data_IF_385232987811
#
_entry.id   IF_385232987811
#
_cell.length_a   1.000
_cell.length_b   1.000
_cell.length_c   1.000
_cell.angle_alpha   90.00
_cell.angle_beta   90.00
_cell.angle_gamma   90.00
#
_symmetry.space_group_name_H-M   'P 1'
#
loop_
_entity.id
_entity.type
_entity.pdbx_description
1 polymer ?
#
# COMPACT_ATOMS: atom_id res chain seq x y z
N UNK A 1 5.03 28.11 -8.94
CA UNK A 1 5.81 27.54 -7.92
C UNK A 1 6.65 29.28 -8.15
N UNK A 2 7.75 29.11 -9.06
CA UNK A 2 8.56 30.33 -9.13
C UNK A 2 7.97 31.81 -8.60
N UNK A 3 6.76 31.87 -9.49
CA UNK A 3 5.92 33.56 -8.78
C UNK A 3 6.01 33.39 -7.41
N UNK A 4 5.03 32.27 -7.26
CA UNK A 4 4.46 32.49 -5.82
C UNK A 4 5.77 32.44 -4.73
N UNK A 5 6.92 31.57 -5.16
CA UNK A 5 8.12 32.04 -4.11
C UNK A 5 8.75 33.70 -4.48
N UNK A 6 8.64 34.44 -5.19
CA UNK A 6 9.07 35.16 -5.52
C UNK A 6 7.92 36.77 -4.81
N UNK A 7 6.74 36.23 -4.94
CA UNK A 7 5.29 37.08 -4.16
C UNK A 7 5.85 36.64 -2.52
N UNK A 8 5.80 35.56 -1.72
CA UNK A 8 6.31 35.43 -1.07
C UNK A 8 7.56 36.23 -0.74
N UNK A 9 8.74 36.03 -1.33
CA UNK A 9 9.70 36.82 -1.09
C UNK A 9 10.03 38.61 -0.88
N UNK A 10 8.95 39.11 -1.80
CA UNK A 10 9.01 40.08 -2.33
C UNK A 10 8.03 41.27 -1.03
N UNK A 11 6.74 40.22 -0.95
CA UNK A 11 5.39 40.91 -0.85
C UNK A 11 5.03 40.71 1.08
N UNK A 12 5.35 39.24 1.48
CA UNK A 12 4.77 39.50 2.45
C UNK A 12 5.68 39.90 3.69
N UNK A 13 7.06 40.95 3.55
CA UNK A 13 7.13 41.95 4.40
C UNK A 13 7.68 40.74 5.49
N UNK A 14 7.79 39.52 5.46
CA UNK A 14 8.50 39.01 6.40
C UNK A 14 9.42 38.15 6.72
N UNK A 15 10.92 38.53 7.53
CA UNK A 15 12.10 37.46 7.60
C UNK A 15 12.77 36.75 7.41
N UNK A 16 11.34 35.74 7.81
CA UNK A 16 11.54 34.39 7.45
C UNK A 16 11.85 33.80 6.11
N UNK A 17 11.12 34.73 5.19
CA UNK A 17 11.25 34.77 3.77
C UNK A 17 13.06 34.67 3.22
N UNK A 18 13.58 36.05 4.10
CA UNK A 18 14.77 36.36 3.65
C UNK A 18 16.31 36.15 3.83
N UNK A 19 15.67 35.23 5.30
CA UNK A 19 17.15 34.66 5.52
C UNK A 19 17.35 33.15 6.07
N UNK A 20 18.18 32.41 5.98
CA UNK A 20 18.63 30.87 5.71
C UNK A 20 18.18 30.70 4.64
N UNK A 21 18.20 29.06 5.06
CA UNK A 21 18.01 28.42 3.38
C UNK A 21 16.66 27.22 3.89
N UNK A 22 15.85 27.39 3.20
CA UNK A 22 15.00 26.21 2.89
C UNK A 22 14.14 26.17 1.80
N UNK A 23 13.89 24.49 1.96
CA UNK A 23 12.77 24.45 0.62
C UNK A 23 11.10 24.46 0.59
N UNK A 24 10.79 24.98 -0.69
CA UNK A 24 9.50 25.35 -0.64
C UNK A 24 8.97 24.05 -2.05
N UNK A 25 7.68 23.39 -1.28
CA UNK A 25 7.18 22.95 -2.15
C UNK A 25 5.86 22.92 -2.54
N UNK A 26 5.38 23.16 -3.63
CA UNK A 26 4.31 23.51 -4.25
C UNK A 26 3.81 22.52 -4.98
N UNK A 27 2.92 21.73 -5.33
CA UNK A 27 2.74 20.63 -6.37
C UNK A 27 3.44 19.83 -6.86
N UNK A 28 3.54 19.38 -7.81
CA UNK A 28 4.93 18.79 -8.47
C UNK A 28 6.30 19.93 -8.53
N UNK A 29 6.29 21.01 -7.81
CA UNK A 29 7.87 21.48 -8.08
C UNK A 29 8.11 21.78 -6.60
N UNK A 30 9.49 21.46 -6.27
CA UNK A 30 10.02 21.90 -4.98
C UNK A 30 11.50 23.32 -5.40
N UNK A 31 11.37 24.14 -4.70
CA UNK A 31 11.88 25.42 -4.66
C UNK A 31 13.25 25.49 -3.41
N UNK A 32 14.66 26.04 -3.58
CA UNK A 32 15.48 25.68 -2.47
C UNK A 32 15.66 27.44 -2.92
N UNK A 33 15.42 28.11 -1.56
CA UNK A 33 15.60 29.49 -1.21
C UNK A 33 16.36 29.37 -0.42
N UNK A 34 17.98 30.58 -0.63
CA UNK A 34 18.98 30.50 0.05
C UNK A 34 18.67 31.96 -0.09
N UNK A 35 18.46 32.76 1.61
CA UNK A 35 19.06 34.16 1.56
C UNK A 35 17.71 35.01 0.75
N UNK A 36 17.02 34.63 0.58
CA UNK A 36 15.83 35.53 -0.02
C UNK A 36 16.39 35.36 -1.70
N UNK A 37 16.46 34.36 -2.03
CA UNK A 37 16.61 33.97 -3.22
C UNK A 37 16.38 32.52 -3.75
N UNK A 38 15.57 32.18 -4.66
CA UNK A 38 15.17 31.55 -5.21
C UNK A 38 16.56 30.79 -6.36
N UNK A 39 17.35 29.47 -5.31
CA UNK A 39 18.86 28.59 -5.85
C UNK A 39 18.33 28.03 -7.15
N UNK A 40 17.58 27.10 -6.87
CA UNK A 40 16.74 25.86 -7.34
C UNK A 40 15.49 25.57 -7.54
N UNK A 41 15.16 25.33 -8.33
CA UNK A 41 13.27 24.88 -8.90
C UNK A 41 13.75 23.35 -9.69
N UNK A 42 13.32 22.73 -8.91
CA UNK A 42 12.70 20.91 -9.26
C UNK A 42 11.36 20.77 -9.60
N UNK A 43 11.24 20.06 -10.90
CA UNK A 43 10.16 19.88 -11.36
C UNK A 43 9.95 18.22 -10.93
N UNK A 44 9.25 17.81 -10.27
CA UNK A 44 8.27 16.61 -10.06
C UNK A 44 7.80 15.87 -11.05
N UNK A 45 6.96 16.98 -11.71
CA UNK A 45 6.36 16.28 -12.56
C UNK A 45 7.08 16.75 -14.44
N UNK A 46 7.81 15.37 -14.39
CA UNK A 46 7.27 14.59 -15.65
C UNK A 46 8.18 13.21 -16.29
N UNK A 47 7.68 12.28 -15.81
CA UNK A 47 8.45 10.72 -15.66
C UNK A 47 8.42 10.74 -17.65
N UNK A 48 7.27 11.84 -18.36
CA UNK A 48 7.51 11.48 -19.85
C UNK A 48 8.30 12.92 -20.86
N UNK A 49 9.40 13.35 -19.62
CA UNK A 49 10.25 14.53 -20.67
C UNK A 49 11.93 13.15 -21.18
N UNK A 50 12.32 13.34 -22.39
CA UNK A 50 12.83 12.22 -23.02
C UNK A 50 14.33 12.90 -22.39
N UNK A 51 14.66 13.19 -21.26
CA UNK A 51 15.42 13.64 -20.76
C UNK A 51 16.00 12.51 -19.26
N UNK A 52 16.92 11.51 -19.05
CA UNK A 52 16.81 10.68 -18.18
C UNK A 52 16.86 10.90 -16.69
N UNK A 53 15.90 11.60 -16.34
CA UNK A 53 15.28 12.31 -15.29
C UNK A 53 14.77 10.93 -14.63
N UNK A 54 16.10 11.19 -13.10
CA UNK A 54 15.74 9.88 -12.49
C UNK A 54 14.05 10.04 -11.60
N UNK A 55 13.55 8.67 -12.15
CA UNK A 55 12.47 8.41 -11.58
C UNK A 55 12.21 8.63 -10.42
N UNK A 56 11.47 9.09 -9.14
CA UNK A 56 11.50 8.76 -8.19
C UNK A 56 11.30 7.80 -7.50
N UNK A 57 12.70 7.46 -6.47
CA UNK A 57 12.94 5.44 -5.99
C UNK A 57 11.12 5.60 -5.76
N UNK A 58 11.00 4.32 -6.50
CA UNK A 58 9.83 3.74 -6.37
C UNK A 58 9.85 2.93 -5.25
N UNK A 59 8.95 3.36 -3.60
CA UNK A 59 9.04 2.77 -3.01
C UNK A 59 7.84 1.10 -3.47
N UNK A 60 8.30 -0.27 -3.69
CA UNK A 60 7.99 -1.17 -3.57
C UNK A 60 7.26 -1.58 -2.48
N UNK A 61 6.45 -1.34 -2.11
CA UNK A 61 5.38 -1.28 -0.61
C UNK A 61 5.81 -3.10 -0.51
N UNK A 62 5.78 -3.10 0.51
CA UNK A 62 5.03 -3.76 1.39
C UNK A 62 6.69 -4.44 2.73
N UNK A 63 6.12 -4.07 3.91
CA UNK A 63 6.60 -4.20 4.99
C UNK A 63 6.22 -5.98 5.53
N UNK A 64 7.29 -6.75 5.85
CA UNK A 64 6.55 -8.37 6.24
C UNK A 64 7.87 -7.96 7.48
N UNK A 65 6.86 -7.87 9.01
CA UNK A 65 7.85 -8.23 9.98
C UNK A 65 6.58 -9.81 10.67
N UNK A 66 7.87 -10.24 10.16
CA UNK A 66 7.68 -11.93 10.43
C UNK A 66 8.35 -12.13 11.93
N UNK A 67 7.24 -12.36 13.18
CA UNK A 67 7.12 -12.94 14.44
C UNK A 67 9.06 -13.57 15.06
N UNK A 68 9.68 -13.76 14.12
CA UNK A 68 11.31 -13.76 14.18
C UNK A 68 12.62 -13.00 14.40
N UNK A 69 12.36 -12.10 13.97
CA UNK A 69 13.12 -11.22 13.44
C UNK A 69 12.91 -9.38 14.31
N UNK A 70 14.01 -9.47 15.18
CA UNK A 70 14.10 -8.14 15.75
C UNK A 70 14.58 -7.24 14.95
N UNK A 71 13.94 -6.99 13.91
CA UNK A 71 14.56 -5.81 13.00
C UNK A 71 13.68 -5.89 11.68
N UNK A 72 12.70 -4.97 11.34
CA UNK A 72 11.76 -5.64 10.00
C UNK A 72 12.41 -4.54 8.83
N UNK A 73 12.87 -5.80 7.92
CA UNK A 73 12.98 -5.21 6.77
C UNK A 73 12.01 -4.03 5.68
N UNK A 74 12.33 -3.37 5.16
CA UNK A 74 11.56 -2.35 4.04
C UNK A 74 12.71 -2.73 3.12
N UNK A 75 12.11 -3.87 2.11
CA UNK A 75 13.04 -3.85 0.65
C UNK A 75 12.79 -2.33 -0.38
N UNK A 76 13.35 -1.73 -0.74
CA UNK A 76 13.28 -0.71 -1.96
C UNK A 76 13.53 -1.13 -3.11
N UNK A 77 13.17 -1.20 -4.57
CA UNK A 77 13.58 -1.05 -5.41
C UNK A 77 13.25 -0.27 -6.10
N UNK A 78 14.91 0.96 -7.05
CA UNK A 78 14.71 1.33 -7.54
C UNK A 78 14.23 1.03 -8.82
N UNK A 79 13.03 1.12 -9.65
CA UNK A 79 13.10 0.67 -10.50
C UNK A 79 13.67 1.18 -11.85
N UNK A 80 14.88 1.88 -12.02
CA UNK A 80 15.63 2.08 -13.39
C UNK A 80 16.59 0.97 -13.75
N UNK A 81 15.60 0.26 -14.48
CA UNK A 81 15.73 -0.66 -15.41
C UNK A 81 16.75 -0.20 -16.46
N UNK A 82 16.87 1.40 -16.81
CA UNK A 82 18.55 1.51 -17.33
C UNK A 82 19.28 1.09 -16.28
N UNK A 83 20.06 0.18 -16.80
CA UNK A 83 21.42 0.03 -16.22
C UNK A 83 22.18 0.89 -16.84
N UNK A 84 22.62 2.00 -15.79
CA UNK A 84 23.17 2.73 -16.29
C UNK A 84 24.66 2.12 -15.93
N UNK A 85 25.03 2.00 -17.27
CA UNK A 85 26.58 1.48 -17.34
C UNK A 85 27.12 2.58 -17.30
N UNK A 86 27.88 3.46 -15.85
CA UNK A 86 28.56 4.32 -15.49
C UNK A 86 28.27 5.00 -14.33
N UNK A 87 29.64 3.75 -13.21
CA UNK A 87 29.89 4.50 -12.28
C UNK A 87 29.79 6.06 -11.28
N UNK A 88 28.42 6.56 -11.35
CA UNK A 88 28.46 7.16 -10.61
C UNK A 88 26.65 7.04 -9.47
N UNK A 89 26.49 5.56 -9.55
CA UNK A 89 25.49 4.72 -8.37
C UNK A 89 26.20 4.47 -6.89
N UNK A 90 27.49 5.12 -6.76
CA UNK A 90 28.14 4.50 -5.39
C UNK A 90 28.09 6.01 -4.54
N UNK A 91 27.28 6.70 -4.98
CA UNK A 91 27.12 7.93 -4.21
C UNK A 91 25.52 8.43 -4.35
N UNK A 92 24.77 7.53 -3.39
CA UNK A 92 23.06 8.17 -3.12
C UNK A 92 23.03 8.10 -1.74
N UNK A 93 23.99 8.48 -0.60
CA UNK A 93 24.22 8.87 0.87
C UNK A 93 23.17 9.91 0.35
N UNK A 94 22.48 9.98 1.60
CA UNK A 94 21.81 11.19 2.24
C UNK A 94 19.79 11.26 1.56
N UNK A 95 19.74 9.26 1.09
CA UNK A 95 18.10 9.25 1.14
C UNK A 95 17.50 8.86 2.60
N UNK A 96 16.69 9.29 3.06
CA UNK A 96 16.21 9.47 4.27
C UNK A 96 14.67 8.93 4.31
N UNK A 97 14.52 8.15 5.07
CA UNK A 97 12.66 7.58 5.16
C UNK A 97 12.29 8.20 6.62
N UNK A 98 11.19 8.47 6.23
CA UNK A 98 10.48 9.11 7.62
C UNK A 98 9.01 8.28 7.66
N UNK A 99 8.57 7.76 8.92
CA UNK A 99 7.87 6.88 9.02
C UNK A 99 7.04 7.56 10.24
N UNK A 100 5.66 7.04 10.10
CA UNK A 100 4.15 7.71 11.04
C UNK A 100 3.91 6.37 10.81
N UNK A 101 4.00 5.69 11.84
CA UNK A 101 3.13 5.10 12.84
C UNK A 101 2.70 4.81 14.15
N UNK A 102 1.19 4.83 13.96
CA UNK A 102 0.35 5.25 15.28
C UNK A 102 0.72 6.30 16.26
N UNK A 103 0.93 7.54 14.85
CA UNK A 103 1.50 8.62 15.68
C UNK A 103 2.75 9.01 15.96
N UNK A 104 3.77 7.52 16.32
CA UNK A 104 4.96 7.47 16.07
C UNK A 104 5.97 8.33 15.13
N UNK A 105 7.19 8.94 15.04
CA UNK A 105 7.46 9.62 13.95
C UNK A 105 8.94 8.51 14.39
N UNK A 106 9.30 7.81 13.51
CA UNK A 106 10.98 7.25 13.06
C UNK A 106 11.59 7.76 12.00
N UNK A 107 12.38 8.19 12.12
CA UNK A 107 13.62 8.83 10.78
C UNK A 107 14.77 7.40 10.55
N UNK A 108 14.66 6.85 9.07
CA UNK A 108 15.31 5.82 8.67
C UNK A 108 16.64 6.33 8.00
N UNK A 109 17.56 6.42 8.32
CA UNK A 109 18.81 6.35 6.72
C UNK A 109 18.98 5.08 6.23
N UNK A 110 18.43 5.28 4.79
CA UNK A 110 18.81 4.34 4.06
C UNK A 110 19.86 3.63 3.96
N UNK A 111 20.99 2.34 4.38
CA UNK A 111 22.05 2.07 3.70
C UNK A 111 21.91 1.06 2.77
N UNK A 112 23.21 0.83 2.23
CA UNK A 112 22.90 -0.18 0.53
C UNK A 112 23.25 -1.61 1.26
N UNK A 113 22.57 -2.05 1.10
CA UNK A 113 22.63 -3.57 1.38
C UNK A 113 23.98 -4.05 0.46
N UNK A 114 25.24 -4.61 1.43
CA UNK A 114 26.63 -4.89 0.50
C UNK A 114 26.23 -6.16 -0.21
N UNK A 115 25.45 -6.75 -0.27
CA UNK A 115 24.95 -7.96 -0.94
C UNK A 115 24.47 -7.90 -1.83
N UNK A 116 25.13 -7.66 -3.37
CA UNK A 116 24.40 -7.86 -4.57
C UNK A 116 22.84 -7.23 -5.31
N UNK A 117 22.77 -6.36 -6.04
CA UNK A 117 21.29 -5.78 -6.36
C UNK A 117 21.34 -4.50 -6.36
N UNK A 118 20.76 -4.37 -7.52
CA UNK A 118 20.02 -2.72 -7.62
C UNK A 118 18.76 -2.22 -5.78
N UNK A 119 18.63 -3.74 -5.84
CA UNK A 119 17.60 -3.41 -4.44
C UNK A 119 18.34 -2.74 -3.35
N UNK A 120 18.11 -1.80 -2.41
CA UNK A 120 18.23 -1.49 -1.66
C UNK A 120 17.43 -2.03 -0.13
N UNK A 121 17.90 -2.54 0.57
CA UNK A 121 17.25 -2.98 2.17
C UNK A 121 17.69 -2.37 2.95
N UNK A 122 16.51 -2.05 3.61
CA UNK A 122 17.36 -1.06 5.02
C UNK A 122 16.07 -1.37 5.97
N UNK A 123 16.79 -1.83 7.12
CA UNK A 123 15.99 -2.75 8.57
C UNK A 123 15.42 -1.16 9.24
N UNK A 124 14.05 -1.40 9.20
CA UNK A 124 13.11 -0.24 10.31
C UNK A 124 13.33 -0.61 11.73
N UNK A 125 14.17 -0.65 12.45
CA UNK A 125 13.60 -1.11 13.80
C UNK A 125 12.77 0.19 14.05
N UNK A 126 11.99 -0.79 15.40
CA UNK A 126 10.77 0.16 16.14
C UNK A 126 9.06 0.15 15.61
N UNK A 127 9.36 -0.87 13.91
CA UNK A 127 7.64 -0.95 14.14
C UNK A 127 6.92 -1.97 14.15
N UNK A 128 6.14 -1.98 15.80
CA UNK A 128 5.95 -3.30 16.35
C UNK A 128 4.45 -3.40 16.06
N UNK A 129 4.06 -4.76 15.64
CA UNK A 129 2.39 -5.17 15.54
C UNK A 129 1.75 -4.85 14.38
N UNK A 130 0.61 -4.89 13.90
CA UNK A 130 -0.16 -5.18 12.56
C UNK A 130 -0.72 -3.44 12.46
N UNK A 131 -0.41 -2.62 11.41
CA UNK A 131 -1.11 -1.71 10.54
C UNK A 131 -0.51 -0.55 9.68
N UNK A 132 -1.58 0.36 9.64
CA UNK A 132 -0.69 0.68 8.70
C UNK A 132 0.43 2.01 8.61
N UNK A 133 1.57 2.07 8.30
CA UNK A 133 2.52 3.02 8.61
C UNK A 133 2.32 4.27 7.52
N UNK A 134 2.58 5.23 7.14
CA UNK A 134 2.64 6.61 6.39
C UNK A 134 4.39 6.47 6.48
N UNK A 135 4.65 6.55 4.85
CA UNK A 135 6.32 6.48 4.64
C UNK A 135 6.32 7.40 3.86
N UNK A 136 6.93 8.34 4.23
CA UNK A 136 7.57 9.95 3.51
C UNK A 136 8.95 9.54 3.42
N UNK A 137 9.33 9.56 1.94
CA UNK A 137 11.12 9.22 1.63
C UNK A 137 11.23 10.97 1.10
N UNK A 138 12.41 11.23 1.09
CA UNK A 138 13.25 12.52 1.51
C UNK A 138 14.89 12.31 0.90
N UNK A 139 15.55 12.94 -0.12
CA UNK A 139 16.44 12.87 -1.18
C UNK A 139 16.79 14.34 -1.22
N UNK A 140 18.03 14.59 -0.20
CA UNK A 140 18.56 15.67 0.13
C UNK A 140 16.96 17.23 0.20
N UNK A 141 16.85 17.49 -0.61
CA UNK A 141 15.72 18.95 -0.16
C UNK A 141 14.24 18.54 -1.08
N UNK A 142 14.37 17.36 -1.62
CA UNK A 142 13.17 16.37 -2.06
C UNK A 142 12.35 15.66 -1.46
N UNK A 143 11.19 15.71 -1.31
CA UNK A 143 10.29 14.71 -0.74
C UNK A 143 9.04 14.28 -1.50
N UNK A 144 9.15 13.06 -1.69
CA UNK A 144 8.06 12.25 -2.21
C UNK A 144 6.36 12.11 -1.29
N UNK A 145 6.04 12.11 -2.32
CA UNK A 145 4.29 12.15 -1.83
C UNK A 145 4.06 10.40 -0.35
N UNK A 146 3.70 11.16 0.56
CA UNK A 146 3.55 9.78 1.82
C UNK A 146 2.84 8.68 0.71
N UNK A 147 3.16 7.96 1.30
CA UNK A 147 2.62 6.67 0.42
C UNK A 147 2.55 5.46 1.72
N UNK A 148 0.91 5.11 2.11
CA UNK A 148 0.54 3.90 2.54
C UNK A 148 1.28 2.86 2.64
N UNK A 149 2.12 2.03 3.86
CA UNK A 149 2.89 0.85 4.19
C UNK A 149 2.24 -0.18 4.88
N UNK A 150 1.76 -1.32 4.80
CA UNK A 150 0.77 -2.17 5.51
C UNK A 150 2.17 -2.99 6.57
N UNK A 151 1.74 -2.83 7.74
CA UNK A 151 2.71 -3.34 8.20
C UNK A 151 1.59 -4.60 8.94
N UNK A 152 2.12 -6.12 8.80
CA UNK A 152 1.93 -7.34 9.24
C UNK A 152 2.99 -8.49 10.15
N UNK A 153 1.97 -9.37 10.93
CA UNK A 153 2.94 -9.63 11.87
C UNK A 153 3.20 -11.11 11.26
N UNK A 154 2.46 -11.78 10.08
CA UNK A 154 2.43 -12.95 9.57
C UNK A 154 3.07 -12.99 8.23
N UNK A 155 4.17 -13.66 7.79
CA UNK A 155 5.05 -14.01 6.05
C UNK A 155 3.94 -14.60 5.40
N UNK A 156 2.55 -15.20 5.66
CA UNK A 156 1.24 -15.73 4.65
C UNK A 156 0.49 -13.98 4.24
N UNK A 157 0.32 -13.61 5.34
CA UNK A 157 -0.29 -12.13 4.60
C UNK A 157 0.75 -11.55 4.06
N UNK A 158 2.02 -11.29 4.34
CA UNK A 158 2.56 -10.68 3.33
C UNK A 158 2.72 -10.72 2.30
N UNK A 159 2.86 -12.48 1.97
CA UNK A 159 3.16 -13.13 0.52
C UNK A 159 1.88 -12.83 -0.45
N UNK A 160 0.64 -12.84 0.47
CA UNK A 160 -0.49 -12.26 -0.62
C UNK A 160 -0.93 -11.46 -0.91
N UNK A 161 -0.64 -9.89 0.37
CA UNK A 161 -0.82 -8.67 -0.12
C UNK A 161 -0.03 -8.14 -1.20
N UNK A 162 1.29 -9.17 -1.21
CA UNK A 162 2.28 -8.76 -2.23
C UNK A 162 2.15 -8.84 -3.92
N UNK A 163 1.35 -9.87 -3.92
CA UNK A 163 0.43 -10.22 -5.09
C UNK A 163 -0.54 -8.92 -5.72
N UNK A 164 -0.98 -7.68 -4.82
CA UNK A 164 -1.19 -6.13 -5.36
C UNK A 164 -0.18 -5.69 -6.01
N UNK A 165 0.74 -5.82 -6.31
CA UNK A 165 1.90 -5.19 -7.23
C UNK A 165 1.92 -5.67 -8.36
N UNK A 166 1.48 -6.99 -8.54
CA UNK A 166 1.50 -7.59 -9.50
C UNK A 166 0.00 -7.08 -10.42
N UNK A 167 -1.00 -7.06 -9.86
CA UNK A 167 -2.32 -6.29 -10.23
C UNK A 167 -2.34 -4.77 -10.75
N UNK A 168 -1.08 -3.54 -10.40
CA UNK A 168 -1.52 -2.64 -10.77
C UNK A 168 -1.30 -2.53 -12.21
N UNK A 169 -2.13 -1.63 -12.77
CA UNK A 169 -1.94 -1.91 -14.30
C UNK A 169 -0.51 -1.02 -14.81
N UNK A 170 0.20 -1.65 -15.24
CA UNK A 170 1.18 -0.47 -15.78
C UNK A 170 0.24 0.26 -16.82
N UNK A 171 0.39 1.30 -17.08
CA UNK A 171 -0.25 2.06 -18.09
C UNK A 171 0.26 1.44 -19.53
N UNK A 172 -0.56 0.89 -20.30
CA UNK A 172 -0.73 -0.25 -21.42
C UNK A 172 0.06 1.06 -22.35
N UNK A 173 1.05 0.86 -22.93
CA UNK A 173 1.96 1.73 -24.05
C UNK A 173 1.25 0.19 -25.18
N UNK A 174 -0.20 0.28 -25.72
CA UNK A 174 -0.38 -0.28 -27.19
C UNK A 174 0.06 -1.60 -27.03
N UNK A 175 -0.63 -2.86 -26.68
CA UNK A 175 -0.40 -4.17 -26.88
C UNK A 175 -1.72 -5.15 -26.59
N UNK A 176 -2.27 -5.13 -27.79
CA UNK A 176 -3.55 -6.00 -27.85
C UNK A 176 -3.52 -7.31 -27.68
N UNK A 177 -2.57 -7.93 -27.16
CA UNK A 177 -2.56 -9.58 -27.03
C UNK A 177 -2.77 -9.87 -25.48
N UNK A 178 -3.98 -10.63 -25.27
CA UNK A 178 -4.98 -10.81 -24.08
C UNK A 178 -5.57 -11.89 -24.46
N UNK A 179 -4.98 -13.46 -24.29
CA UNK A 179 -5.27 -14.43 -24.42
C UNK A 179 -5.13 -15.34 -23.23
N UNK A 180 -4.91 -15.15 -22.27
CA UNK A 180 -5.04 -15.87 -21.11
C UNK A 180 -6.48 -15.53 -20.63
N UNK A 181 -6.91 -16.35 -20.47
CA UNK A 181 -7.90 -16.31 -19.94
C UNK A 181 -8.33 -16.16 -18.17
N UNK A 182 -7.10 -15.51 -17.49
CA UNK A 182 -7.21 -15.20 -16.42
C UNK A 182 -7.46 -13.61 -16.12
N UNK A 183 -8.76 -13.52 -15.85
CA UNK A 183 -9.22 -11.94 -15.83
C UNK A 183 -8.64 -11.75 -14.67
N UNK A 184 -7.29 -10.37 -14.93
CA UNK A 184 -6.13 -10.30 -14.08
C UNK A 184 -6.81 -9.25 -13.62
N UNK A 185 -7.01 -9.22 -12.37
CA UNK A 185 -7.62 -7.83 -12.14
C UNK A 185 -6.40 -6.64 -12.15
N UNK A 186 -7.19 -5.56 -12.60
CA UNK A 186 -6.60 -4.28 -13.25
C UNK A 186 -6.58 -3.15 -11.86
N UNK A 187 -6.00 -3.18 -10.98
CA UNK A 187 -6.28 -2.14 -10.26
C UNK A 187 -5.24 -0.98 -10.77
N UNK A 188 -5.76 -0.03 -10.39
CA UNK A 188 -4.92 1.56 -10.27
C UNK A 188 -4.10 1.83 -8.61
N UNK A 189 -3.33 2.51 -8.91
CA UNK A 189 -2.63 2.89 -8.04
C UNK A 189 -3.42 2.92 -6.49
N UNK A 190 -4.48 4.39 -6.94
CA UNK A 190 -5.27 4.53 -5.77
C UNK A 190 -6.07 3.49 -5.33
N UNK A 191 -6.71 2.56 -5.89
CA UNK A 191 -7.23 2.00 -5.38
C UNK A 191 -6.48 0.31 -4.31
N UNK A 192 -4.76 0.02 -5.15
CA UNK A 192 -4.28 -0.53 -4.17
C UNK A 192 -3.71 0.46 -3.02
N UNK A 193 -3.92 1.35 -2.55
CA UNK A 193 -3.64 2.23 -1.84
C UNK A 193 -4.98 1.97 -0.94
N UNK A 194 -5.82 2.23 -1.16
CA UNK A 194 -7.09 2.18 -0.20
C UNK A 194 -7.14 0.96 0.08
N UNK A 195 -7.14 -0.24 -0.60
CA UNK A 195 -7.11 -1.90 -0.28
C UNK A 195 -5.89 -1.90 1.12
N UNK A 196 -4.70 -1.45 1.10
CA UNK A 196 -3.69 -1.25 1.79
C UNK A 196 -4.15 -0.62 3.34
N UNK A 197 -4.78 0.78 3.04
CA UNK A 197 -5.42 1.74 4.23
C UNK A 197 -6.47 0.60 4.90
N UNK A 198 -7.53 -0.06 4.29
CA UNK A 198 -8.71 -0.32 4.77
C UNK A 198 -8.24 -2.00 5.67
N UNK A 199 -7.09 -2.58 5.07
CA UNK A 199 -6.28 -3.56 5.97
C UNK A 199 -5.54 -3.42 7.02
N UNK A 200 -4.81 -2.19 6.99
CA UNK A 200 -4.27 -2.01 7.86
C UNK A 200 -4.92 -1.56 9.57
N UNK A 201 -6.41 -0.91 8.74
CA UNK A 201 -6.97 -0.04 9.98
C UNK A 201 -7.90 -1.21 10.39
N UNK A 202 -8.23 -2.39 9.73
CA UNK A 202 -9.04 -3.54 9.96
C UNK A 202 -8.01 -4.79 10.97
N UNK A 203 -6.34 -4.74 10.54
CA UNK A 203 -5.31 -5.58 11.23
C UNK A 203 -5.66 -5.02 12.59
N UNK A 204 -5.37 -3.51 13.08
CA UNK A 204 -4.55 -2.73 13.78
C UNK A 204 -5.95 -2.91 14.78
N UNK A 205 -7.41 -2.81 14.51
CA UNK A 205 -8.49 -3.39 15.63
C UNK A 205 -8.30 -3.79 15.78
N UNK A 206 -8.18 -5.67 15.20
CA UNK A 206 -8.47 -6.95 15.62
C UNK A 206 -7.09 -7.48 16.52
N UNK A 207 -5.77 -6.52 16.46
CA UNK A 207 -4.56 -6.98 17.07
C UNK A 207 -5.25 -5.81 18.24
N UNK A 208 -6.33 -5.31 18.78
CA UNK A 208 -6.14 -4.82 20.38
C UNK A 208 -5.44 -3.59 20.30
N UNK A 209 -5.17 -3.13 19.47
CA UNK A 209 -4.04 -1.85 19.30
C UNK A 209 -5.16 -0.69 19.38
N UNK A 210 -5.73 -0.25 20.62
CA UNK A 210 -6.09 1.13 20.89
C UNK A 210 -5.24 2.47 21.01
N UNK A 211 -4.43 2.44 20.11
CA UNK A 211 -3.55 3.14 20.58
C UNK A 211 -4.14 4.34 19.50
N UNK A 212 -4.98 5.30 19.95
CA UNK A 212 -5.16 6.66 19.73
C UNK A 212 -5.26 7.37 17.74
N UNK A 213 -5.44 6.58 16.81
CA UNK A 213 -5.63 6.49 15.61
C UNK A 213 -7.07 6.46 15.70
N UNK A 214 -7.89 7.70 15.10
CA UNK A 214 -9.06 8.04 15.08
C UNK A 214 -9.69 6.91 14.56
N UNK A 215 -10.43 6.12 15.73
CA UNK A 215 -11.37 5.00 15.62
C UNK A 215 -12.42 5.55 14.77
N UNK A 216 -12.67 4.55 13.56
CA UNK A 216 -13.47 4.33 12.36
C UNK A 216 -14.75 3.51 13.20
N UNK A 217 -15.91 4.30 13.07
CA UNK A 217 -17.20 3.42 14.13
C UNK A 217 -16.93 2.32 13.84
N UNK A 218 -17.09 0.81 14.62
CA UNK A 218 -17.37 -0.28 14.11
C UNK A 218 -18.04 -0.85 13.05
N UNK A 219 -19.74 -0.08 13.10
CA UNK A 219 -20.18 -0.12 11.64
C UNK A 219 -19.36 -0.09 10.30
N UNK A 220 -18.56 0.97 10.32
CA UNK A 220 -17.68 1.55 9.29
C UNK A 220 -16.50 0.50 8.97
N UNK A 221 -15.76 -0.72 10.49
CA UNK A 221 -14.51 -1.33 10.50
C UNK A 221 -15.25 -2.58 9.51
N UNK A 222 -16.56 -2.89 10.54
CA UNK A 222 -17.49 -4.30 9.89
C UNK A 222 -17.23 -4.31 8.55
N UNK A 223 -17.36 -3.29 7.39
CA UNK A 223 -18.30 -3.15 6.31
C UNK A 223 -16.93 -3.04 5.51
N UNK A 224 -15.44 -3.23 5.87
CA UNK A 224 -14.28 -2.78 5.48
C UNK A 224 -13.76 -4.07 5.57
N UNK A 225 -13.99 -4.53 6.74
CA UNK A 225 -13.59 -6.03 6.94
C UNK A 225 -14.46 -7.21 5.70
N UNK A 226 -15.68 -6.70 5.91
CA UNK A 226 -16.40 -7.71 4.42
C UNK A 226 -16.29 -7.32 3.38
N UNK A 227 -15.81 -5.90 3.02
CA UNK A 227 -15.13 -5.39 1.26
C UNK A 227 -14.02 -6.47 1.24
N UNK A 228 -13.39 -6.18 2.34
CA UNK A 228 -11.46 -7.33 2.04
C UNK A 228 -11.71 -8.42 2.14
N UNK A 229 -12.90 -9.25 3.07
CA UNK A 229 -13.21 -10.78 2.67
C UNK A 229 -13.58 -11.00 1.20
N UNK A 230 -14.64 -10.35 0.76
CA UNK A 230 -14.95 -10.29 -0.25
C UNK A 230 -13.73 -10.24 -1.51
N UNK A 231 -13.16 -9.26 -1.40
CA UNK A 231 -11.61 -9.37 -2.28
C UNK A 231 -10.33 -10.13 -2.35
N UNK A 232 -10.65 -11.07 -0.74
CA UNK A 232 -9.94 -11.85 -0.28
C UNK A 232 -10.00 -12.70 -1.54
N UNK A 233 -11.47 -13.23 -1.03
CA UNK A 233 -12.40 -13.96 -2.00
C UNK A 233 -11.92 -14.50 -3.45
N UNK A 234 -11.97 -13.21 -3.99
CA UNK A 234 -11.52 -12.91 -5.44
C UNK A 234 -10.13 -13.05 -5.85
N UNK A 235 -9.18 -12.74 -4.94
CA UNK A 235 -7.77 -12.68 -4.99
C UNK A 235 -7.37 -14.22 -4.95
N UNK A 236 -8.12 -15.26 -3.99
CA UNK A 236 -7.80 -16.64 -3.72
C UNK A 236 -6.96 -16.06 -2.26
N UNK A 237 -6.87 -14.97 -1.46
CA UNK A 237 -5.95 -14.95 -0.15
C UNK A 237 -6.98 -15.37 1.23
N UNK A 238 -6.36 -16.72 1.21
CA UNK A 238 -6.68 -17.72 2.42
C UNK A 238 -6.20 -16.93 3.97
N UNK A 239 -4.84 -16.34 3.90
CA UNK A 239 -4.34 -15.59 5.53
C UNK A 239 -5.27 -14.29 5.65
N UNK A 240 -5.04 -13.65 4.89
CA UNK A 240 -6.27 -11.91 4.76
C UNK A 240 -7.94 -12.39 5.31
N UNK A 241 -7.85 -13.82 4.16
CA UNK A 241 -9.44 -14.02 4.48
C UNK A 241 -9.44 -14.44 5.89
N UNK A 242 -8.69 -15.25 6.77
CA UNK A 242 -9.29 -15.80 7.93
C UNK A 242 -8.48 -14.92 8.97
N UNK A 243 -7.86 -13.99 8.64
CA UNK A 243 -7.38 -12.54 9.15
C UNK A 243 -8.80 -12.01 9.71
N UNK A 244 -9.61 -11.13 8.44
CA UNK A 244 -10.58 -10.17 8.88
C UNK A 244 -11.43 -11.39 8.94
N UNK A 245 -11.75 -12.23 8.51
CA UNK A 245 -13.08 -13.00 8.48
C UNK A 245 -14.08 -12.61 10.36
N UNK A 246 -13.10 -12.54 11.45
CA UNK A 246 -13.65 -12.20 12.82
C UNK A 246 -14.69 -11.11 12.99
N UNK A 247 -13.84 -10.09 12.51
CA UNK A 247 -14.32 -8.84 12.28
C UNK A 247 -15.46 -8.26 11.33
N UNK A 248 -15.72 -9.23 10.11
CA UNK A 248 -16.60 -9.34 9.14
C UNK A 248 -17.94 -9.57 9.55
N UNK A 249 -17.71 -10.69 10.70
CA UNK A 249 -18.76 -11.28 11.40
C UNK A 249 -19.28 -10.74 12.58
N UNK A 250 -18.91 -9.85 13.23
CA UNK A 250 -18.91 -9.29 14.43
C UNK A 250 -20.97 -8.46 14.81
N UNK A 251 -21.19 -7.83 13.34
CA UNK A 251 -22.37 -7.07 13.79
C UNK A 251 -23.88 -8.50 13.75
N UNK A 252 -23.76 -9.39 13.48
CA UNK A 252 -24.54 -10.62 12.65
C UNK A 252 -24.17 -11.75 13.72
N UNK A 253 -25.89 -11.64 14.13
CA UNK A 253 -25.54 -13.36 15.05
C UNK A 253 -25.76 -14.20 14.56
N UNK A 254 -25.36 -14.39 12.88
CA UNK A 254 -25.70 -15.70 12.53
C UNK A 254 -25.04 -15.82 11.19
N UNK A 255 -24.11 -17.15 10.84
CA UNK A 255 -23.93 -16.82 9.61
C UNK A 255 -24.00 -16.58 8.94
N UNK A 256 -25.88 -17.07 7.76
CA UNK A 256 -26.02 -16.56 6.72
C UNK A 256 -26.60 -14.85 6.68
N UNK A 257 -26.90 -13.95 7.65
CA UNK A 257 -26.76 -13.16 7.47
C UNK A 257 -25.52 -12.22 7.55
N UNK A 258 -24.25 -13.10 8.24
CA UNK A 258 -23.36 -12.55 7.80
C UNK A 258 -22.73 -12.61 6.64
N UNK A 259 -22.77 -13.97 5.90
CA UNK A 259 -22.81 -14.25 4.38
C UNK A 259 -23.58 -12.83 3.14
N UNK A 260 -24.89 -13.15 3.48
CA UNK A 260 -25.84 -12.03 2.83
C UNK A 260 -25.04 -10.58 2.99
N UNK A 261 -24.47 -10.09 4.16
CA UNK A 261 -23.90 -8.77 4.26
C UNK A 261 -22.65 -8.69 3.83
N UNK A 262 -21.72 -9.91 3.39
CA UNK A 262 -20.64 -9.60 2.51
C UNK A 262 -21.44 -9.14 0.98
N UNK A 263 -22.42 -10.01 0.67
CA UNK A 263 -22.43 -10.16 -0.86
C UNK A 263 -23.01 -8.68 -0.95
N UNK A 264 -24.07 -8.09 -0.34
CA UNK A 264 -24.16 -6.88 -0.34
C UNK A 264 -23.51 -5.87 -0.18
N UNK A 265 -22.18 -5.91 0.42
CA UNK A 265 -20.90 -5.02 0.47
C UNK A 265 -20.56 -4.99 -0.91
N UNK A 266 -20.74 -5.96 -1.95
CA UNK A 266 -19.77 -5.99 -2.89
C UNK A 266 -20.39 -6.39 -3.85
N UNK A 267 -21.92 -6.41 -4.89
CA UNK A 267 -22.19 -6.85 -5.37
C UNK A 267 -21.23 -7.37 -6.62
N UNK A 268 -21.33 -9.13 -7.00
CA UNK A 268 -20.26 -9.68 -8.17
C UNK A 268 -21.29 -10.24 -9.05
N UNK A 269 -22.16 -9.88 -9.48
CA UNK A 269 -23.08 -10.40 -10.44
C UNK A 269 -23.90 -11.66 -10.29
N UNK A 270 -24.08 -11.64 -9.34
CA UNK A 270 -25.08 -12.71 -8.44
C UNK A 270 -24.08 -14.12 -7.79
N UNK A 271 -22.30 -14.23 -7.72
CA UNK A 271 -21.75 -15.02 -7.46
C UNK A 271 -22.05 -15.06 -6.04
N UNK A 272 -22.18 -15.80 -5.32
CA UNK A 272 -21.95 -15.74 -3.59
C UNK A 272 -20.13 -15.99 -3.49
N UNK A 273 -20.02 -15.68 -2.52
CA UNK A 273 -18.47 -15.97 -1.55
C UNK A 273 -18.11 -17.09 -2.03
N UNK A 274 -18.80 -17.85 -1.91
CA UNK A 274 -18.13 -19.66 -1.62
C UNK A 274 -17.39 -19.87 -3.46
N UNK A 275 -18.35 -19.17 -4.59
CA UNK A 275 -18.26 -19.21 -5.83
C UNK A 275 -16.88 -18.23 -6.19
N UNK A 276 -16.98 -17.18 -5.70
CA UNK A 276 -15.87 -16.12 -5.66
C UNK A 276 -14.60 -16.78 -5.26
N UNK A 277 -14.62 -17.20 -3.76
CA UNK A 277 -13.00 -18.50 -3.61
C UNK A 277 -12.73 -19.78 -4.62
N UNK A 278 -13.68 -20.11 -5.20
CA UNK A 278 -13.46 -21.33 -5.96
C UNK A 278 -13.00 -20.92 -7.53
N UNK A 279 -13.43 -19.88 -7.87
CA UNK A 279 -13.28 -19.19 -8.90
C UNK A 279 -11.61 -18.54 -8.67
N UNK A 280 -11.31 -18.30 -7.47
CA UNK A 280 -9.51 -17.72 -7.31
C UNK A 280 -8.62 -19.09 -7.42
N UNK A 281 -9.25 -19.99 -7.49
CA UNK A 281 -8.28 -21.39 -7.59
C UNK A 281 -7.44 -21.69 -6.45
N UNK A 282 -7.88 -20.94 -5.21
CA UNK A 282 -7.08 -20.90 -4.11
C UNK A 282 -7.92 -22.25 -3.31
N UNK A 283 -7.24 -23.33 -3.36
CA UNK A 283 -8.01 -24.37 -2.64
C UNK A 283 -7.76 -24.25 -0.74
N UNK A 284 -6.95 -23.73 -0.26
CA UNK A 284 -6.82 -23.40 1.01
C UNK A 284 -7.92 -22.58 1.73
N UNK A 285 -8.64 -21.54 0.51
CA UNK A 285 -9.50 -20.63 0.63
C UNK A 285 -10.93 -21.15 0.89
N UNK A 286 -11.15 -22.02 -0.11
CA UNK A 286 -12.26 -22.76 -0.13
C UNK A 286 -12.44 -23.97 0.76
N UNK A 287 -11.40 -24.66 1.34
CA UNK A 287 -11.33 -25.17 2.66
C UNK A 287 -11.50 -24.68 3.45
N UNK A 288 -11.33 -23.59 3.71
CA UNK A 288 -11.27 -23.02 4.92
C UNK A 288 -12.91 -22.33 4.96
N UNK A 289 -13.86 -21.63 4.06
CA UNK A 289 -14.76 -21.24 3.85
C UNK A 289 -15.75 -22.42 4.61
N UNK A 290 -15.37 -23.70 4.08
CA UNK A 290 -16.14 -24.63 4.02
C UNK A 290 -16.51 -25.24 5.29
N UNK A 291 -15.23 -25.28 6.13
CA UNK A 291 -15.04 -25.81 7.66
C UNK A 291 -15.32 -24.61 8.11
N UNK A 292 -15.37 -23.19 8.02
CA UNK A 292 -15.96 -22.09 8.51
C UNK A 292 -17.37 -22.31 8.59
N UNK A 293 -17.91 -22.43 7.52
CA UNK A 293 -19.82 -22.65 7.18
C UNK A 293 -19.93 -23.72 7.88
N UNK A 294 -19.58 -25.25 7.88
CA UNK A 294 -20.13 -26.12 8.82
C UNK A 294 -19.93 -25.87 10.18
N UNK A 295 -18.94 -25.25 10.96
CA UNK A 295 -18.80 -25.02 12.17
C UNK A 295 -19.42 -24.03 12.92
N UNK A 296 -20.34 -23.08 11.66
CA UNK A 296 -21.30 -22.59 12.24
C UNK A 296 -22.57 -22.99 11.57
N UNK A 297 -23.20 -23.77 11.06
CA UNK A 297 -24.24 -24.67 10.87
C UNK A 297 -24.69 -23.89 9.64
N UNK A 298 -24.14 -23.03 8.94
CA UNK A 298 -24.05 -22.20 7.67
C UNK A 298 -23.94 -23.54 5.84
N UNK A 299 -25.14 -23.78 5.70
CA UNK A 299 -25.53 -24.30 4.70
C UNK A 299 -24.91 -23.37 2.96
N UNK A 300 -23.73 -23.81 2.61
CA UNK A 300 -23.39 -23.24 1.60
C UNK A 300 -23.92 -23.51 0.37
N UNK A 301 -24.59 -23.31 -0.42
CA UNK A 301 -25.64 -22.66 -1.82
C UNK A 301 -25.02 -22.90 -3.04
N UNK A 302 -24.36 -24.22 -3.06
CA UNK A 302 -23.36 -24.60 -4.16
C UNK A 302 -24.07 -25.03 -5.72
N UNK A 303 -25.42 -25.24 -5.64
CA UNK A 303 -26.16 -25.43 -6.44
C UNK A 303 -26.51 -24.18 -7.38
N UNK A 304 -26.55 -23.38 -6.90
CA UNK A 304 -26.63 -21.74 -7.46
C UNK A 304 -26.17 -21.22 -8.58
N UNK A 305 -26.49 -22.00 -9.62
CA UNK A 305 -25.93 -21.29 -10.98
C UNK A 305 -25.25 -20.30 -11.16
N UNK A 306 -23.77 -19.99 -11.08
CA UNK A 306 -23.51 -18.73 -11.19
C UNK A 306 -23.50 -18.11 -13.19
N UNK A 307 -22.91 -16.74 -13.19
CA UNK A 307 -22.77 -16.40 -14.48
C UNK A 307 -21.61 -17.13 -15.23
N UNK A 308 -22.24 -18.60 -15.93
CA UNK A 308 -21.50 -19.29 -16.63
C UNK A 308 -21.34 -20.64 -16.58
N UNK A 309 -22.51 -20.87 -15.39
CA UNK A 309 -22.70 -22.55 -15.10
C UNK A 309 -21.92 -23.27 -14.11
N UNK A 310 -20.90 -21.57 -13.45
CA UNK A 310 -20.43 -22.15 -12.08
C UNK A 310 -20.59 -22.31 -10.79
#
# INVERSE_FOLDING_TARGET
VQDLVRHLLRKTGCAFWRSGSYAVQLFGKVAVVTDGRVRTIADYEDASSKSAARAPPQLKRLCVVGRGSCGTKLAWSCESDSQVSGGVLQHSDGVQVHCCFRGRQARVQLRPDARGGNTRVSTVRHLHGCGVATVECSRGVYAYPPRPLLVVDSDELAMEVQQLSDCVTKPSQGSDNAQDGRARWSLDQAQVDAVLVDLGLVLSHLGGNDGHVDVLPLDMMCLKARRLLAFACDMGWYAVAQRVLPLAMRIYGNASSTVDAVDAAVPCGGLSLLHRAARSGSLPLVHGMLHWGFAHGYAWRADRAGPGGL
#
